data_IF_367044692287
#
_entry.id   IF_367044692287
#
_cell.length_a   1.000
_cell.length_b   1.000
_cell.length_c   1.000
_cell.angle_alpha   90.00
_cell.angle_beta   90.00
_cell.angle_gamma   90.00
#
_symmetry.space_group_name_H-M   'P 1'
#
loop_
_entity.id
_entity.type
_entity.pdbx_description
1 polymer ?
#
# COMPACT_ATOMS: atom_id res chain seq x y z
N UNK A 1 -12.21 -24.08 -20.94
CA UNK A 1 -11.90 -25.30 -19.35
C UNK A 1 -12.49 -24.89 -18.12
N UNK A 2 -12.27 -24.12 -17.37
CA UNK A 2 -12.96 -23.97 -16.52
C UNK A 2 -14.52 -24.13 -16.45
N UNK A 3 -14.73 -23.78 -17.32
CA UNK A 3 -16.87 -23.62 -17.91
C UNK A 3 -16.95 -25.52 -18.13
N UNK A 4 -16.08 -26.36 -18.26
CA UNK A 4 -16.06 -27.64 -18.45
C UNK A 4 -17.02 -28.06 -17.40
N UNK A 5 -15.83 -27.66 -16.15
CA UNK A 5 -16.77 -28.44 -14.62
C UNK A 5 -17.92 -27.82 -14.61
N UNK A 6 -18.29 -26.97 -15.13
CA UNK A 6 -20.01 -26.57 -14.95
C UNK A 6 -20.50 -27.65 -15.69
N UNK A 7 -20.17 -28.33 -16.29
CA UNK A 7 -21.27 -29.04 -17.58
C UNK A 7 -21.34 -30.68 -17.21
N UNK A 8 -20.89 -30.84 -15.92
CA UNK A 8 -20.59 -32.32 -15.06
C UNK A 8 -20.71 -33.43 -15.91
N UNK A 9 -19.98 -33.22 -17.10
CA UNK A 9 -19.07 -34.24 -18.13
C UNK A 9 -18.18 -35.38 -17.63
N UNK A 10 -18.36 -36.80 -17.52
CA UNK A 10 -18.26 -37.65 -17.83
C UNK A 10 -16.42 -37.72 -18.32
N UNK A 11 -15.59 -38.71 -17.84
CA UNK A 11 -14.43 -38.41 -18.72
C UNK A 11 -14.37 -39.00 -19.99
N UNK A 12 -15.80 -40.18 -20.00
CA UNK A 12 -15.76 -40.40 -22.14
C UNK A 12 -16.82 -39.70 -22.62
N UNK A 13 -17.43 -38.67 -22.19
CA UNK A 13 -18.28 -37.77 -22.82
C UNK A 13 -18.16 -37.11 -23.79
N UNK A 14 -18.16 -37.25 -24.66
CA UNK A 14 -18.55 -35.90 -25.81
C UNK A 14 -18.06 -34.66 -26.04
N UNK A 15 -17.09 -33.62 -26.13
CA UNK A 15 -17.46 -32.66 -25.70
C UNK A 15 -18.11 -31.46 -26.56
N UNK A 16 -19.01 -30.86 -25.99
CA UNK A 16 -19.86 -30.03 -27.28
C UNK A 16 -19.19 -29.42 -28.08
N UNK A 17 -19.52 -29.26 -29.53
CA UNK A 17 -19.23 -28.58 -30.73
C UNK A 17 -18.46 -27.32 -30.38
N UNK A 18 -18.82 -26.68 -29.78
CA UNK A 18 -18.55 -24.96 -29.15
C UNK A 18 -16.75 -24.95 -28.74
N UNK A 19 -17.35 -25.99 -27.26
CA UNK A 19 -16.35 -26.11 -26.65
C UNK A 19 -14.88 -26.80 -27.38
N UNK A 20 -15.24 -28.08 -27.89
CA UNK A 20 -14.09 -28.44 -28.84
C UNK A 20 -13.53 -27.78 -29.77
N UNK A 21 -14.03 -26.46 -30.40
CA UNK A 21 -13.75 -25.49 -31.36
C UNK A 21 -13.12 -24.35 -30.75
N UNK A 22 -13.48 -24.34 -29.89
CA UNK A 22 -12.56 -22.90 -28.82
C UNK A 22 -11.48 -24.31 -28.18
N UNK A 23 -11.21 -25.37 -27.84
CA UNK A 23 -10.21 -25.52 -27.42
C UNK A 23 -9.41 -25.78 -28.40
N UNK A 24 -9.71 -26.34 -30.03
CA UNK A 24 -8.95 -26.41 -31.40
C UNK A 24 -7.95 -25.42 -31.37
N UNK A 25 -8.95 -24.08 -31.20
CA UNK A 25 -8.35 -22.98 -32.35
C UNK A 25 -7.28 -22.34 -31.01
N UNK A 26 -7.63 -22.90 -29.59
CA UNK A 26 -6.38 -22.84 -28.58
C UNK A 26 -5.00 -23.42 -28.37
N UNK A 27 -5.45 -25.05 -29.48
CA UNK A 27 -4.09 -25.80 -29.68
C UNK A 27 -3.13 -25.41 -30.87
N UNK A 28 -4.40 -24.58 -31.87
CA UNK A 28 -3.54 -24.44 -32.86
C UNK A 28 -2.39 -22.11 -32.85
N UNK A 29 -3.36 -21.91 -31.37
CA UNK A 29 -2.24 -20.87 -30.88
C UNK A 29 -1.18 -21.42 -30.63
N UNK A 30 -1.07 -21.95 -30.45
CA UNK A 30 0.15 -22.45 -29.14
C UNK A 30 1.44 -22.77 -30.38
N UNK A 31 0.85 -23.06 -31.91
CA UNK A 31 2.25 -22.95 -32.50
C UNK A 31 3.31 -21.50 -32.97
N UNK A 32 2.10 -20.80 -32.20
CA UNK A 32 2.70 -19.81 -32.54
C UNK A 32 3.74 -19.31 -31.71
N UNK A 33 3.79 -20.05 -30.52
CA UNK A 33 4.51 -19.77 -29.36
C UNK A 33 6.07 -20.09 -30.10
N UNK A 34 6.19 -21.02 -30.66
CA UNK A 34 7.40 -21.41 -31.13
C UNK A 34 8.35 -20.22 -31.84
N UNK A 35 7.88 -19.55 -31.95
CA UNK A 35 8.36 -17.76 -33.18
C UNK A 35 8.37 -17.08 -32.03
N UNK A 36 7.97 -17.47 -30.27
CA UNK A 36 8.37 -16.16 -29.48
C UNK A 36 9.75 -16.36 -29.20
N UNK A 37 10.73 -15.04 -29.55
CA UNK A 37 12.00 -15.02 -28.46
C UNK A 37 11.91 -14.14 -28.11
N UNK A 38 12.27 -14.05 -26.55
CA UNK A 38 12.32 -13.63 -25.44
C UNK A 38 14.10 -13.48 -24.77
N UNK A 39 14.32 -11.87 -25.32
CA UNK A 39 15.83 -11.92 -24.52
C UNK A 39 16.22 -12.45 -23.09
N UNK A 40 16.85 -13.08 -22.89
CA UNK A 40 17.04 -13.56 -21.62
C UNK A 40 17.86 -12.50 -20.45
N UNK A 41 18.40 -11.49 -21.44
CA UNK A 41 19.89 -10.57 -20.52
C UNK A 41 18.14 -9.55 -20.31
N UNK A 42 17.79 -9.66 -19.03
CA UNK A 42 17.49 -8.62 -18.24
C UNK A 42 18.51 -7.46 -18.21
N UNK A 43 19.70 -7.98 -17.40
CA UNK A 43 20.50 -7.11 -16.80
C UNK A 43 20.98 -5.38 -17.75
N UNK A 44 21.24 -5.01 -17.61
CA UNK A 44 22.01 -3.67 -18.35
C UNK A 44 23.51 -3.06 -17.69
N UNK A 45 24.51 -3.57 -18.36
CA UNK A 45 25.68 -3.17 -17.89
C UNK A 45 25.92 -1.69 -17.97
N UNK A 46 25.94 -0.99 -17.03
CA UNK A 46 25.84 0.22 -16.45
C UNK A 46 24.36 0.98 -16.38
N UNK A 47 23.42 0.72 -16.11
CA UNK A 47 22.37 1.56 -16.09
C UNK A 47 22.68 2.63 -15.14
N UNK A 48 22.10 3.48 -15.25
CA UNK A 48 22.89 4.47 -13.97
C UNK A 48 21.09 4.50 -13.11
N UNK A 49 19.97 4.18 -13.33
CA UNK A 49 18.84 3.75 -12.75
C UNK A 49 18.01 2.81 -13.15
N UNK A 50 17.63 2.09 -12.43
CA UNK A 50 16.46 0.67 -12.58
C UNK A 50 15.44 1.07 -11.64
N UNK A 51 14.51 1.18 -12.60
CA UNK A 51 12.93 1.13 -11.69
C UNK A 51 11.75 0.16 -11.77
N UNK A 52 10.88 -0.35 -11.33
CA UNK A 52 10.36 -1.28 -11.44
C UNK A 52 8.91 -1.01 -11.44
N UNK A 53 8.11 -1.40 -12.69
CA UNK A 53 6.55 -0.59 -12.87
C UNK A 53 6.29 -2.32 -12.45
N UNK A 54 4.73 -2.26 -11.87
CA UNK A 54 3.94 -2.76 -11.50
C UNK A 54 2.69 -2.72 -11.22
N UNK A 55 1.77 -3.41 -12.93
CA UNK A 55 0.65 -3.10 -12.85
C UNK A 55 -0.58 -4.37 -12.48
N UNK A 56 -1.74 -4.24 -11.80
CA UNK A 56 -2.49 -4.80 -11.86
C UNK A 56 -3.87 -4.60 -12.64
N UNK A 57 -4.43 -5.61 -12.99
CA UNK A 57 -5.55 -5.50 -13.90
C UNK A 57 -6.88 -6.76 -13.36
N UNK A 58 -8.01 -6.64 -13.25
CA UNK A 58 -9.11 -7.96 -13.36
C UNK A 58 -10.19 -7.62 -14.29
N UNK A 59 -10.96 -8.00 -14.73
CA UNK A 59 -11.69 -8.85 -15.37
C UNK A 59 -12.82 -9.88 -14.67
N UNK A 60 -13.88 -10.35 -15.05
CA UNK A 60 -14.98 -11.06 -14.83
C UNK A 60 -14.41 -12.65 -14.80
N UNK A 61 -13.40 -12.90 -15.32
CA UNK A 61 -13.02 -13.98 -15.87
C UNK A 61 -11.44 -14.24 -15.07
N UNK A 62 -10.75 -13.43 -14.70
CA UNK A 62 -9.69 -13.75 -14.66
C UNK A 62 -8.82 -12.30 -13.80
N UNK A 63 -8.08 -12.48 -12.81
CA UNK A 63 -7.02 -10.85 -12.47
C UNK A 63 -5.64 -11.48 -12.56
N UNK A 64 -4.90 -10.55 -13.31
CA UNK A 64 -3.44 -10.87 -13.00
C UNK A 64 -2.73 -9.45 -12.66
N UNK A 65 -1.42 -9.99 -12.55
CA UNK A 65 -0.28 -8.71 -12.46
C UNK A 65 1.05 -8.73 -13.34
N UNK A 66 1.60 -7.45 -13.72
CA UNK A 66 2.91 -7.72 -14.22
C UNK A 66 3.40 -6.26 -13.81
N UNK A 67 4.55 -7.13 -13.91
CA UNK A 67 5.63 -6.34 -13.27
C UNK A 67 6.86 -5.92 -14.51
N UNK A 68 7.33 -4.87 -14.95
CA UNK A 68 8.33 -4.73 -16.17
C UNK A 68 9.59 -3.70 -15.40
N UNK A 69 10.71 -3.73 -15.64
CA UNK A 69 11.76 -3.08 -15.33
C UNK A 69 12.20 -2.39 -16.27
N UNK A 70 12.39 -0.80 -16.16
CA UNK A 70 13.12 0.04 -16.73
C UNK A 70 14.01 0.08 -16.48
N UNK A 71 14.88 0.73 -16.91
CA UNK A 71 16.24 0.83 -17.07
C UNK A 71 16.77 2.40 -17.94
N UNK A 72 17.67 2.90 -17.41
CA UNK A 72 17.79 4.43 -18.16
C UNK A 72 19.78 4.22 -17.90
N UNK A 73 20.25 4.33 -19.16
CA UNK A 73 21.55 4.76 -19.05
C UNK A 73 22.16 5.92 -19.07
N UNK A 74 23.12 6.12 -19.06
CA UNK A 74 24.18 7.59 -18.82
C UNK A 74 23.79 8.33 -19.71
N UNK A 75 23.18 7.88 -20.89
CA UNK A 75 23.43 8.76 -22.46
C UNK A 75 21.93 8.61 -22.52
N UNK A 76 20.98 8.47 -21.44
CA UNK A 76 19.20 8.83 -21.60
C UNK A 76 18.91 7.54 -22.66
N UNK A 77 19.07 6.23 -22.66
CA UNK A 77 18.49 5.30 -23.66
C UNK A 77 17.74 5.03 -22.12
N UNK A 78 16.28 4.03 -22.96
CA UNK A 78 15.89 3.52 -22.10
C UNK A 78 15.33 2.02 -22.79
N UNK A 79 15.56 1.16 -21.83
CA UNK A 79 14.91 -0.17 -22.15
C UNK A 79 14.03 -0.44 -21.29
N UNK A 80 12.98 -1.14 -22.01
CA UNK A 80 11.80 -1.92 -21.16
C UNK A 80 11.94 -3.01 -21.03
N UNK A 81 11.46 -3.97 -20.12
CA UNK A 81 11.31 -5.17 -20.18
C UNK A 81 10.65 -6.02 -18.94
N UNK A 82 9.70 -7.20 -19.60
CA UNK A 82 9.02 -7.84 -18.78
C UNK A 82 9.55 -8.95 -17.93
N UNK A 83 9.68 -8.76 -16.41
CA UNK A 83 10.16 -9.51 -15.63
C UNK A 83 9.33 -10.49 -15.08
N UNK A 84 8.15 -10.57 -14.65
CA UNK A 84 7.45 -10.88 -14.04
C UNK A 84 5.89 -10.93 -14.40
N UNK A 85 5.00 -11.89 -15.02
CA UNK A 85 3.45 -12.00 -15.31
C UNK A 85 3.55 -13.06 -14.48
N UNK A 86 2.15 -12.65 -13.49
CA UNK A 86 1.31 -14.06 -13.24
C UNK A 86 -0.38 -13.74 -13.16
N UNK A 87 -1.48 -14.40 -13.80
CA UNK A 87 -2.84 -14.46 -13.79
C UNK A 87 -3.19 -15.36 -13.23
N UNK A 88 -4.53 -15.41 -12.17
CA UNK A 88 -5.37 -16.04 -11.91
C UNK A 88 -6.69 -15.91 -12.23
N UNK A 89 -7.48 -17.44 -12.43
CA UNK A 89 -8.74 -17.64 -12.70
C UNK A 89 -9.41 -16.84 -11.75
N UNK A 90 -10.77 -16.03 -12.05
CA UNK A 90 -11.83 -15.66 -11.12
C UNK A 90 -12.88 -16.85 -10.61
N UNK A 91 -12.78 -16.57 -8.92
CA UNK A 91 -13.52 -17.60 -8.43
C UNK A 91 -14.81 -17.92 -8.97
N UNK A 92 -15.64 -19.09 -8.91
CA UNK A 92 -16.31 -19.68 -9.37
C UNK A 92 -17.66 -18.85 -8.64
N UNK A 93 -17.18 -18.42 -7.50
CA UNK A 93 -18.61 -17.30 -6.91
C UNK A 93 -18.31 -16.34 -7.00
N UNK A 94 -19.32 -15.47 -7.62
CA UNK A 94 -19.11 -14.19 -8.41
C UNK A 94 -18.85 -13.03 -7.27
N UNK A 95 -17.55 -12.56 -7.63
CA UNK A 95 -17.33 -11.63 -6.44
C UNK A 95 -17.28 -10.16 -7.69
N UNK A 96 -17.29 -9.08 -6.86
CA UNK A 96 -17.63 -7.72 -7.11
C UNK A 96 -15.95 -7.58 -8.46
N UNK A 97 -16.08 -6.50 -9.28
CA UNK A 97 -14.89 -6.31 -9.89
C UNK A 97 -14.30 -5.64 -9.48
N UNK A 98 -14.14 -4.84 -8.59
CA UNK A 98 -13.58 -4.02 -7.49
C UNK A 98 -12.75 -4.75 -6.11
N UNK A 99 -13.39 -6.00 -6.01
CA UNK A 99 -12.83 -6.71 -5.40
C UNK A 99 -11.63 -7.96 -5.86
N UNK A 100 -12.01 -7.94 -7.39
CA UNK A 100 -11.19 -8.72 -8.04
C UNK A 100 -9.47 -7.69 -8.47
N UNK A 101 -9.84 -6.61 -8.74
CA UNK A 101 -9.21 -5.37 -8.58
C UNK A 101 -8.23 -5.59 -7.65
N UNK A 102 -8.83 -5.82 -6.11
CA UNK A 102 -8.12 -5.43 -5.23
C UNK A 102 -7.43 -7.05 -5.40
N UNK A 103 -7.91 -8.40 -5.81
CA UNK A 103 -6.67 -9.37 -5.63
C UNK A 103 -6.13 -8.91 -6.47
N UNK A 104 -5.93 -8.29 -7.74
CA UNK A 104 -4.61 -8.10 -8.52
C UNK A 104 -3.70 -7.26 -7.56
N UNK A 105 -4.38 -6.29 -6.73
CA UNK A 105 -3.25 -5.34 -6.72
C UNK A 105 -2.41 -6.27 -5.57
N UNK A 106 -3.13 -7.16 -4.45
CA UNK A 106 -2.65 -7.87 -3.98
C UNK A 106 -1.69 -8.66 -4.88
N UNK A 107 -1.80 -9.34 -5.71
CA UNK A 107 -1.04 -10.58 -6.28
C UNK A 107 0.33 -9.79 -6.63
N UNK A 108 -0.07 -8.36 -7.37
CA UNK A 108 1.06 -7.43 -7.82
C UNK A 108 2.49 -7.51 -6.56
N UNK A 109 2.19 -7.15 -5.29
CA UNK A 109 2.38 -6.64 -4.25
C UNK A 109 3.46 -8.04 -3.44
N UNK A 110 2.54 -9.17 -3.63
CA UNK A 110 3.30 -10.52 -3.18
C UNK A 110 4.30 -10.59 -4.19
N UNK A 111 4.16 -10.35 -5.62
CA UNK A 111 5.35 -10.91 -6.51
C UNK A 111 6.57 -9.71 -6.36
N UNK A 112 6.02 -8.35 -6.22
CA UNK A 112 7.06 -7.28 -6.52
C UNK A 112 8.23 -7.97 -5.08
N UNK A 113 7.48 -8.39 -3.49
CA UNK A 113 8.75 -8.74 -2.90
C UNK A 113 10.03 -9.46 -3.35
N UNK A 114 9.19 -10.93 -4.19
CA UNK A 114 9.55 -11.69 -4.34
C UNK A 114 10.78 -11.60 -5.57
N UNK A 115 10.48 -10.66 -6.66
CA UNK A 115 10.95 -10.30 -7.83
C UNK A 115 12.49 -9.29 -7.25
N UNK A 116 11.65 -8.29 -6.17
CA UNK A 116 12.91 -7.22 -5.34
C UNK A 116 14.28 -8.15 -4.58
N UNK A 117 13.68 -9.65 -4.21
CA UNK A 117 14.52 -10.40 -3.55
C UNK A 117 15.18 -11.42 -4.16
N UNK A 118 14.92 -11.71 -5.67
CA UNK A 118 15.37 -12.39 -6.61
C UNK A 118 16.66 -11.47 -7.46
N UNK A 119 15.81 -10.62 -7.84
CA UNK A 119 16.86 -9.62 -8.74
C UNK A 119 17.95 -9.11 -7.87
N UNK A 120 18.48 -9.19 -6.51
CA UNK A 120 19.62 -8.44 -6.13
C UNK A 120 20.31 -7.51 -7.13
N UNK A 121 19.44 -6.52 -7.32
CA UNK A 121 19.88 -5.35 -8.04
C UNK A 121 19.58 -4.20 -6.97
N UNK A 122 20.38 -2.95 -7.19
CA UNK A 122 20.16 -1.71 -6.76
C UNK A 122 18.88 -0.80 -7.46
N UNK A 123 17.60 -0.98 -7.12
CA UNK A 123 16.40 -0.29 -7.75
C UNK A 123 16.45 0.95 -7.31
N UNK A 124 16.77 1.43 -8.12
CA UNK A 124 16.42 2.98 -7.81
C UNK A 124 14.60 3.57 -7.46
N UNK A 125 13.62 3.05 -8.13
CA UNK A 125 12.05 3.51 -7.71
C UNK A 125 11.20 2.36 -7.88
N UNK A 126 10.43 2.03 -6.81
CA UNK A 126 9.10 0.78 -7.25
C UNK A 126 7.61 1.66 -7.52
N UNK A 127 7.11 1.41 -8.52
CA UNK A 127 5.68 2.08 -8.77
C UNK A 127 4.76 1.06 -9.00
N UNK A 128 3.58 1.09 -8.18
CA UNK A 128 2.43 0.18 -8.59
C UNK A 128 1.24 1.05 -9.23
N UNK A 129 0.66 0.22 -10.07
CA UNK A 129 -0.35 0.94 -11.35
C UNK A 129 -1.67 0.24 -11.47
N UNK A 130 -2.47 1.14 -10.94
CA UNK A 130 -4.00 0.49 -10.96
C UNK A 130 -4.59 1.48 -11.24
N UNK A 131 -5.81 1.40 -12.31
CA UNK A 131 -7.17 1.86 -13.03
C UNK A 131 -8.34 2.30 -12.12
N UNK A 132 -7.75 1.58 -11.03
CA UNK A 132 -9.06 1.30 -10.21
C UNK A 132 -9.37 2.27 -9.13
N UNK A 133 -10.21 3.42 -9.33
CA UNK A 133 -9.87 4.30 -8.27
C UNK A 133 -10.28 3.62 -6.83
N UNK A 134 -11.18 2.83 -7.50
CA UNK A 134 -12.13 2.30 -5.66
C UNK A 134 -11.12 1.46 -4.89
N UNK A 135 -9.60 0.72 -5.30
CA UNK A 135 -8.85 0.04 -5.22
C UNK A 135 -7.90 1.06 -4.41
N UNK A 136 -7.89 2.17 -5.59
CA UNK A 136 -7.05 3.21 -4.15
C UNK A 136 -7.37 3.62 -3.21
N UNK A 137 -8.93 4.20 -3.51
CA UNK A 137 -9.56 4.47 -2.10
C UNK A 137 -9.46 3.87 -1.31
N UNK A 138 -9.37 2.50 -1.15
CA UNK A 138 -9.41 1.57 -0.24
C UNK A 138 -8.28 1.31 0.27
N UNK A 139 -6.88 1.48 -0.26
CA UNK A 139 -5.88 1.43 0.33
C UNK A 139 -5.30 2.56 0.69
N UNK A 140 -5.87 3.73 0.76
CA UNK A 140 -5.79 5.11 1.66
C UNK A 140 -6.52 5.08 2.49
N UNK A 141 -7.30 4.55 2.89
CA UNK A 141 -8.97 4.79 3.61
C UNK A 141 -8.33 3.85 4.84
N UNK A 142 -8.96 4.61 6.31
CA UNK A 142 -8.93 4.09 7.34
C UNK A 142 -9.23 2.44 7.47
N UNK A 143 -8.78 1.44 8.11
CA UNK A 143 -9.13 0.23 8.49
C UNK A 143 -10.70 0.14 8.93
N UNK A 144 -11.10 1.16 9.22
CA UNK A 144 -12.65 1.19 10.45
C UNK A 144 -13.60 1.06 9.67
N UNK A 145 -13.12 1.94 8.43
CA UNK A 145 -14.63 1.84 7.47
C UNK A 145 -14.43 1.27 6.59
N UNK A 146 -13.32 -0.15 6.48
CA UNK A 146 -13.81 -1.27 5.28
C UNK A 146 -14.49 -2.32 5.72
N UNK A 147 -15.08 -2.98 4.88
CA UNK A 147 -15.56 -4.22 5.11
C UNK A 147 -14.49 -5.10 4.94
N UNK A 148 -14.17 -6.31 6.31
CA UNK A 148 -13.17 -7.29 6.56
C UNK A 148 -12.39 -7.72 5.43
N UNK A 149 -13.13 -8.15 4.06
CA UNK A 149 -12.49 -8.79 3.07
C UNK A 149 -11.64 -7.84 2.71
N UNK A 150 -11.71 -6.65 2.13
CA UNK A 150 -10.81 -5.53 1.75
C UNK A 150 -9.82 -5.51 3.24
N UNK A 151 -10.34 -4.81 4.14
CA UNK A 151 -8.86 -5.16 5.55
C UNK A 151 -8.12 -5.95 5.40
N UNK A 152 -8.41 -7.22 5.15
CA UNK A 152 -7.53 -8.36 5.33
C UNK A 152 -6.92 -8.59 3.91
N UNK A 153 -7.23 -7.98 3.04
CA UNK A 153 -6.54 -7.51 1.49
C UNK A 153 -5.63 -6.74 1.57
N UNK A 154 -5.92 -5.24 1.83
CA UNK A 154 -5.37 -4.53 2.25
C UNK A 154 -4.34 -3.85 2.93
N UNK A 155 -4.03 -5.04 3.94
CA UNK A 155 -2.95 -5.55 4.91
C UNK A 155 -1.71 -6.02 4.64
N UNK A 156 -2.09 -7.20 3.57
CA UNK A 156 -1.36 -7.77 2.78
C UNK A 156 -0.35 -6.60 1.67
N UNK A 157 -0.87 -5.68 1.45
CA UNK A 157 0.04 -4.39 0.46
C UNK A 157 0.06 -4.20 1.34
N UNK A 158 -0.03 -3.43 2.69
CA UNK A 158 0.62 -2.24 3.41
C UNK A 158 0.51 -3.02 4.92
N UNK A 159 1.83 -3.74 5.02
CA UNK A 159 1.67 -4.27 6.40
C UNK A 159 1.68 -3.37 7.52
N UNK A 160 2.05 -2.55 7.44
CA UNK A 160 2.12 -1.00 8.40
C UNK A 160 0.33 -0.93 9.22
N UNK A 161 -0.08 -1.32 8.07
CA UNK A 161 -1.84 -0.81 8.97
C UNK A 161 -2.49 -2.09 9.16
N UNK A 162 -1.63 -2.73 9.79
CA UNK A 162 -2.37 -3.76 10.57
C UNK A 162 -2.65 -3.29 11.80
N UNK A 163 -4.02 -3.42 12.25
CA UNK A 163 -4.81 -3.75 14.00
C UNK A 163 -3.78 -4.39 14.84
N UNK A 164 -2.90 -3.71 15.43
CA UNK A 164 -2.34 -4.38 16.61
C UNK A 164 -3.31 -4.77 17.53
N UNK A 165 -3.52 -5.32 18.08
CA UNK A 165 -4.05 -6.91 19.03
C UNK A 165 -3.01 -6.98 20.37
N UNK A 166 -4.13 -6.15 21.24
CA UNK A 166 -2.78 -7.01 22.82
C UNK A 166 -3.26 -5.28 23.84
N UNK A 167 -2.77 -5.59 25.22
CA UNK A 167 -2.70 -4.31 25.97
C UNK A 167 -2.47 -2.99 25.18
N UNK A 168 -2.83 -1.87 25.82
CA UNK A 168 -1.88 -0.56 25.10
C UNK A 168 -0.91 -0.36 25.28
N UNK A 169 0.46 -0.47 24.83
CA UNK A 169 1.58 0.01 25.54
C UNK A 169 1.81 1.40 25.78
N UNK A 170 2.88 1.93 26.89
CA UNK A 170 3.33 3.24 26.72
C UNK A 170 3.47 3.85 25.67
N UNK A 171 4.09 3.30 25.12
CA UNK A 171 4.49 4.18 23.72
C UNK A 171 2.82 4.89 22.72
N UNK A 172 2.25 3.75 22.81
CA UNK A 172 1.06 4.18 21.73
C UNK A 172 0.41 4.59 22.89
N UNK A 173 0.45 5.02 24.67
CA UNK A 173 -0.61 6.27 25.04
C UNK A 173 0.19 7.59 24.54
N UNK A 174 1.37 7.55 24.95
CA UNK A 174 2.22 8.69 24.79
C UNK A 174 2.20 9.34 23.61
N UNK A 175 1.88 8.04 22.18
CA UNK A 175 1.72 9.03 21.04
C UNK A 175 0.24 9.75 20.55
N UNK A 176 -0.52 8.34 21.78
CA UNK A 176 -1.84 9.28 21.39
C UNK A 176 -2.14 10.57 22.34
N UNK A 177 -1.44 10.61 23.27
CA UNK A 177 -1.63 11.85 24.64
C UNK A 177 -0.67 13.15 23.29
N UNK A 178 0.52 12.68 22.67
CA UNK A 178 1.36 13.57 21.62
C UNK A 178 0.47 14.44 20.65
N UNK A 179 -0.28 13.43 20.16
CA UNK A 179 -1.27 13.90 19.05
C UNK A 179 -2.73 14.43 19.34
N UNK A 180 -3.01 14.14 20.54
CA UNK A 180 -4.26 14.54 21.07
C UNK A 180 -4.32 16.46 21.36
N UNK A 181 -3.02 16.55 21.75
CA UNK A 181 -2.19 17.80 22.58
C UNK A 181 -2.07 18.71 20.84
N UNK A 182 -1.46 18.03 20.12
CA UNK A 182 -1.17 18.66 18.48
C UNK A 182 -2.50 19.25 18.10
N UNK A 183 -3.51 18.32 17.99
CA UNK A 183 -4.79 18.61 17.34
C UNK A 183 -5.24 20.19 18.28
N UNK A 184 -5.37 19.81 19.86
CA UNK A 184 -5.67 20.97 20.09
C UNK A 184 -4.91 22.44 19.62
N UNK A 185 -3.65 21.96 19.53
CA UNK A 185 -2.80 23.54 19.34
C UNK A 185 -3.10 23.85 18.21
N UNK A 186 -3.54 23.20 16.88
CA UNK A 186 -3.85 23.31 15.44
C UNK A 186 -3.92 24.57 14.86
N UNK A 187 -4.61 25.33 15.87
CA UNK A 187 -5.22 26.76 15.86
C UNK A 187 -4.46 27.96 16.52
N UNK A 188 -3.58 27.51 16.76
CA UNK A 188 -2.40 28.50 17.49
C UNK A 188 -1.78 28.90 16.63
N UNK A 189 -1.19 30.01 16.28
CA UNK A 189 -0.55 30.91 15.39
C UNK A 189 1.09 31.39 16.32
N UNK A 190 2.04 31.17 16.65
CA UNK A 190 2.70 31.64 16.91
C UNK A 190 3.30 32.99 16.38
N UNK A 191 2.98 33.48 14.95
CA UNK A 191 3.61 34.40 14.67
C UNK A 191 2.78 35.54 15.16
N UNK A 192 1.71 35.39 15.45
CA UNK A 192 0.16 36.38 16.01
C UNK A 192 -0.41 35.75 17.43
N UNK A 193 0.51 35.94 18.53
CA UNK A 193 -0.07 34.86 19.79
C UNK A 193 -1.24 36.00 20.15
N UNK A 194 -2.63 35.57 20.27
CA UNK A 194 -3.51 36.30 20.62
C UNK A 194 -3.82 36.09 22.37
N UNK A 195 -4.31 37.50 22.58
CA UNK A 195 -4.49 37.53 24.46
C UNK A 195 -3.11 37.36 25.21
N UNK A 196 -3.39 36.21 26.37
CA UNK A 196 -2.58 36.11 27.54
C UNK A 196 -0.90 35.43 26.66
N UNK A 197 -0.94 34.77 25.83
CA UNK A 197 0.11 33.81 24.85
C UNK A 197 1.47 34.88 24.98
N UNK A 198 1.20 35.68 24.80
CA UNK A 198 2.23 36.72 24.76
C UNK A 198 3.01 37.08 25.90
N UNK A 199 2.33 36.94 27.02
CA UNK A 199 2.76 37.20 28.72
C UNK A 199 3.76 35.68 28.83
N UNK A 200 3.36 34.56 28.22
CA UNK A 200 4.17 32.91 28.10
C UNK A 200 4.86 33.03 27.43
N UNK A 201 6.01 32.76 28.19
CA UNK A 201 7.61 31.96 26.66
C UNK A 201 6.93 31.18 26.49
N UNK A 202 6.12 31.05 25.41
CA UNK A 202 5.99 29.97 24.47
C UNK A 202 7.41 29.52 23.44
N UNK A 203 7.70 28.20 23.57
CA UNK A 203 8.14 27.40 22.37
C UNK A 203 8.17 26.03 22.12
N UNK A 204 8.34 25.86 20.80
CA UNK A 204 8.16 24.27 19.95
C UNK A 204 8.96 23.18 20.71
N UNK A 205 8.81 22.32 21.52
CA UNK A 205 9.35 21.67 21.50
C UNK A 205 9.85 20.24 20.59
N UNK A 206 10.64 19.55 20.65
CA UNK A 206 11.55 18.45 19.50
C UNK A 206 10.26 17.51 19.03
N UNK A 207 8.90 17.53 19.93
CA UNK A 207 7.99 16.91 19.47
C UNK A 207 6.97 17.60 18.78
N UNK A 208 7.18 18.78 18.33
CA UNK A 208 6.19 19.86 17.76
C UNK A 208 5.28 20.44 18.53
N UNK A 209 5.12 20.25 20.38
CA UNK A 209 3.91 20.39 20.73
C UNK A 209 4.73 22.19 21.47
N UNK A 210 3.42 23.15 21.76
CA UNK A 210 3.76 24.51 22.28
C UNK A 210 3.62 24.44 23.68
N UNK A 211 4.54 24.67 24.65
CA UNK A 211 4.99 24.21 26.20
C UNK A 211 5.07 26.37 25.90
N UNK A 212 5.19 25.85 27.86
CA UNK A 212 5.31 27.46 28.18
C UNK A 212 6.87 26.87 29.14
N UNK A 213 7.46 28.06 28.61
CA UNK A 213 8.90 28.43 29.27
C UNK A 213 8.79 28.48 30.74
N UNK A 214 9.30 27.97 32.05
CA UNK A 214 8.91 28.21 33.47
C UNK A 214 10.23 28.18 33.98
N UNK A 215 10.34 28.95 35.19
CA UNK A 215 10.87 28.90 36.30
C UNK A 215 11.91 27.85 36.69
N UNK A 216 11.25 26.61 36.09
CA UNK A 216 11.76 25.06 36.97
C UNK A 216 13.21 24.54 35.73
N UNK A 217 13.31 25.35 34.96
CA UNK A 217 14.45 25.18 34.26
C UNK A 217 15.82 24.30 35.17
N UNK A 218 15.78 24.90 36.51
CA UNK A 218 17.10 23.70 36.95
C UNK A 218 16.51 22.91 38.23
N UNK A 219 15.23 22.43 37.71
CA UNK A 219 15.17 20.93 38.77
C UNK A 219 15.44 19.81 37.83
N UNK A 220 15.53 18.51 38.40
CA UNK A 220 16.08 17.62 37.95
C UNK A 220 14.67 16.98 37.31
N UNK A 221 13.90 17.15 36.47
CA UNK A 221 12.72 16.34 36.05
C UNK A 221 12.80 16.35 34.87
N UNK A 222 11.79 15.53 33.90
CA UNK A 222 12.01 15.27 32.85
C UNK A 222 11.16 16.64 32.13
N UNK A 223 11.80 16.52 30.78
CA UNK A 223 11.43 18.31 30.12
C UNK A 223 10.10 18.44 29.79
N UNK A 224 9.24 17.45 29.93
CA UNK A 224 8.04 17.33 29.87
C UNK A 224 6.99 18.09 30.79
N UNK A 225 7.47 17.33 32.08
CA UNK A 225 7.47 17.98 33.61
C UNK A 225 7.90 19.21 33.83
N UNK A 226 9.03 19.75 33.03
CA UNK A 226 9.61 21.01 33.36
C UNK A 226 8.43 22.26 33.06
N UNK A 227 8.37 22.34 31.07
CA UNK A 227 7.62 22.91 30.29
C UNK A 227 6.14 22.37 29.99
N UNK A 228 5.16 22.62 30.14
CA UNK A 228 3.86 22.15 30.53
C UNK A 228 3.13 22.50 28.97
N UNK A 229 2.51 21.39 28.45
CA UNK A 229 2.08 21.79 27.66
C UNK A 229 0.63 22.89 27.22
N UNK A 230 0.43 23.67 26.42
CA UNK A 230 -0.39 24.46 26.07
C UNK A 230 -1.59 24.23 25.76
N UNK A 231 -2.77 24.39 26.45
CA UNK A 231 -3.83 23.50 26.19
C UNK A 231 -5.31 25.21 26.16
N UNK A 232 -6.02 24.69 25.03
CA UNK A 232 -7.43 25.13 25.07
C UNK A 232 -7.87 25.46 26.27
N UNK A 233 -8.48 26.69 26.92
CA UNK A 233 -9.27 26.33 28.02
C UNK A 233 -10.84 26.07 27.98
N UNK A 234 -11.51 25.81 26.75
CA UNK A 234 -12.87 25.52 26.74
C UNK A 234 -13.10 23.84 26.66
N UNK A 235 -12.08 23.13 26.60
CA UNK A 235 -12.24 21.87 25.96
C UNK A 235 -12.47 20.67 27.09
N UNK A 236 -13.66 20.31 27.41
CA UNK A 236 -14.13 19.46 28.30
C UNK A 236 -12.93 18.12 28.53
N UNK A 237 -11.81 18.09 27.56
CA UNK A 237 -10.91 16.97 27.35
C UNK A 237 -9.92 16.79 28.65
N UNK A 238 -9.85 18.38 29.44
CA UNK A 238 -8.63 17.89 30.51
C UNK A 238 -8.65 17.56 31.43
N UNK A 239 -10.22 16.76 31.30
CA UNK A 239 -10.54 15.43 32.56
C UNK A 239 -9.88 14.32 32.38
N UNK A 240 -9.40 13.97 31.19
CA UNK A 240 -8.85 12.31 30.68
C UNK A 240 -7.24 12.21 31.01
N UNK A 241 -6.62 13.20 31.02
CA UNK A 241 -5.23 13.54 31.24
C UNK A 241 -4.13 13.78 32.40
N UNK A 242 -5.23 14.12 33.53
CA UNK A 242 -5.08 13.86 34.50
C UNK A 242 -4.64 12.56 35.93
#
# INVERSE_FOLDING_TARGET
MQRLWLLELGWSDELPFKEENEFRRFIDSLEAVKNISIDRCIVIHRAESIELHAFSDASEKAYGSSIYRKSISVLGEVKVCLVKSKSRLSPLKQISIPRLELCGAVLVAKWMKKVKETLNLQITAVHFWSDSTTVISWIHRESRELKTFVVNRVSKIIPSKVKKRGPLTTSEVNDAETWLIKQDQSGINLSDPSGNLKSLNVFQDDKGILRVGVRLEKASIPNSQKHPAILAKNLNRVKYIS
#
